data_IF_920494284106
#
_entry.id   IF_920494284106
#
_cell.length_a   1.000
_cell.length_b   1.000
_cell.length_c   1.000
_cell.angle_alpha   90.00
_cell.angle_beta   90.00
_cell.angle_gamma   90.00
#
_symmetry.space_group_name_H-M   'P 1'
#
loop_
_entity.id
_entity.type
_entity.pdbx_description
1 polymer ?
#
# COMPACT_ATOMS: atom_id res chain seq x y z
N UNK A 1 35.72 -18.63 -5.84
CA UNK A 1 34.67 -19.71 -6.25
C UNK A 1 32.91 -19.43 -5.49
N UNK A 2 32.30 -19.46 -6.87
CA UNK A 2 30.63 -18.93 -6.66
C UNK A 2 30.21 -18.49 -5.45
N UNK A 3 29.31 -17.11 -5.59
CA UNK A 3 28.46 -16.37 -5.96
C UNK A 3 27.60 -17.84 -6.08
N UNK A 4 26.51 -18.06 -5.43
CA UNK A 4 25.01 -18.46 -5.39
C UNK A 4 24.00 -18.46 -4.14
N UNK A 5 23.33 -17.35 -4.10
CA UNK A 5 22.25 -17.21 -3.12
C UNK A 5 20.97 -16.36 -3.31
N UNK A 6 20.92 -15.60 -4.73
CA UNK A 6 20.09 -14.86 -5.24
C UNK A 6 18.95 -16.12 -5.80
N UNK A 7 19.37 -17.06 -5.56
CA UNK A 7 17.52 -18.02 -6.65
C UNK A 7 17.04 -18.71 -5.58
N UNK A 8 16.55 -18.08 -4.74
CA UNK A 8 15.33 -18.92 -3.38
C UNK A 8 13.97 -18.03 -3.63
N UNK A 9 13.75 -16.95 -4.53
CA UNK A 9 12.94 -16.08 -4.43
C UNK A 9 11.76 -16.87 -5.28
N UNK A 10 11.46 -17.85 -5.66
CA UNK A 10 10.57 -18.46 -6.89
C UNK A 10 10.10 -19.82 -6.67
N UNK A 11 10.01 -20.55 -5.56
CA UNK A 11 9.70 -21.68 -4.89
C UNK A 11 8.77 -22.08 -4.19
N UNK A 12 8.61 -20.96 -2.93
CA UNK A 12 7.56 -20.71 -2.05
C UNK A 12 6.66 -19.40 -2.83
N UNK A 13 5.97 -18.77 -3.55
CA UNK A 13 5.65 -18.17 -4.14
C UNK A 13 4.40 -17.28 -3.19
N UNK A 14 4.81 -16.44 -2.24
CA UNK A 14 3.15 -15.47 -2.05
C UNK A 14 2.52 -15.20 -2.44
N UNK A 15 1.17 -15.77 -2.93
CA UNK A 15 0.43 -15.10 -3.87
C UNK A 15 0.42 -13.96 -4.30
N UNK A 16 0.39 -13.44 -5.45
CA UNK A 16 0.76 -12.30 -6.29
C UNK A 16 -0.29 -10.97 -5.59
N UNK A 17 0.06 -10.40 -5.34
CA UNK A 17 -0.97 -9.39 -4.89
C UNK A 17 -1.91 -9.24 -5.80
N UNK A 18 -3.18 -9.00 -5.46
CA UNK A 18 -4.28 -8.91 -6.11
C UNK A 18 -4.56 -7.35 -7.15
N UNK A 19 -3.81 -7.17 -8.48
CA UNK A 19 -3.76 -6.26 -9.18
C UNK A 19 -5.12 -5.19 -9.07
N UNK A 20 -6.10 -5.62 -9.36
CA UNK A 20 -7.52 -5.30 -9.27
C UNK A 20 -7.86 -4.72 -8.02
N UNK A 21 -7.18 -5.13 -6.87
CA UNK A 21 -7.29 -4.68 -5.40
C UNK A 21 -6.50 -3.36 -5.32
N UNK A 22 -5.11 -3.89 -6.23
CA UNK A 22 -4.24 -2.49 -5.60
C UNK A 22 -4.85 -1.28 -6.37
N UNK A 23 -5.43 -1.41 -8.15
CA UNK A 23 -5.84 -0.78 -8.75
C UNK A 23 -6.70 0.41 -8.20
N UNK A 24 -7.95 -0.30 -7.46
CA UNK A 24 -9.09 0.05 -6.51
C UNK A 24 -8.27 0.63 -5.42
N UNK A 25 -7.51 0.57 -4.93
CA UNK A 25 -7.03 1.12 -3.52
C UNK A 25 -6.46 2.88 -4.60
N UNK A 26 -5.69 2.45 -5.43
CA UNK A 26 -5.30 3.61 -5.94
C UNK A 26 -6.05 4.69 -6.45
N UNK A 27 -7.19 3.93 -6.60
CA UNK A 27 -8.35 4.81 -7.37
C UNK A 27 -8.88 5.71 -6.23
N UNK A 28 -9.58 5.29 -5.74
CA UNK A 28 -9.93 5.45 -4.18
C UNK A 28 -8.86 6.80 -3.28
N UNK A 29 -7.63 6.88 -3.24
CA UNK A 29 -6.58 7.66 -2.65
C UNK A 29 -6.74 8.94 -3.59
N UNK A 30 -6.25 8.46 -5.14
CA UNK A 30 -6.13 9.71 -6.10
C UNK A 30 -7.60 10.75 -5.65
N UNK A 31 -8.58 9.75 -5.76
CA UNK A 31 -9.90 10.60 -5.30
C UNK A 31 -10.42 11.51 -4.03
N UNK A 32 -9.49 10.59 -3.17
CA UNK A 32 -9.55 11.56 -1.74
C UNK A 32 -9.07 12.31 -2.19
N UNK A 33 -7.73 12.69 -2.13
CA UNK A 33 -6.58 13.35 -2.11
C UNK A 33 -6.68 14.70 -2.91
N UNK A 34 -7.02 14.70 -4.00
CA UNK A 34 -7.40 15.89 -5.25
C UNK A 34 -5.74 15.91 -5.74
N UNK A 35 -5.01 15.50 -5.94
CA UNK A 35 -3.75 15.31 -5.72
C UNK A 35 -3.44 15.89 -7.58
N UNK A 36 -2.71 15.85 -7.87
CA UNK A 36 -2.06 16.34 -9.11
C UNK A 36 -1.97 14.76 -10.26
N UNK A 37 -2.47 14.36 -11.19
CA UNK A 37 -2.58 13.39 -12.68
C UNK A 37 -1.22 12.79 -12.18
N UNK A 38 -0.05 13.31 -12.05
CA UNK A 38 1.19 12.40 -12.20
C UNK A 38 1.56 12.36 -10.80
N UNK A 39 1.15 12.23 -9.75
CA UNK A 39 1.03 11.60 -8.49
C UNK A 39 1.27 10.32 -8.67
N UNK A 40 2.25 9.58 -8.49
CA UNK A 40 2.41 7.96 -8.53
C UNK A 40 2.10 7.38 -6.97
N UNK A 41 1.40 6.43 -7.25
CA UNK A 41 0.66 5.50 -5.56
C UNK A 41 1.64 4.55 -5.84
N UNK A 42 1.92 4.06 -4.53
CA UNK A 42 2.32 2.24 -4.05
C UNK A 42 1.87 1.96 -3.21
N UNK A 43 1.04 0.69 -3.29
CA UNK A 43 0.10 -0.01 -2.03
C UNK A 43 0.42 -1.19 -2.16
N UNK A 44 1.10 -1.70 -0.86
CA UNK A 44 1.64 -2.78 0.00
C UNK A 44 0.57 -3.07 1.26
N UNK A 45 0.59 -4.29 1.61
CA UNK A 45 0.29 -5.18 2.78
C UNK A 45 1.39 -5.07 3.94
N UNK A 46 1.75 -4.78 4.75
CA UNK A 46 2.60 -5.02 5.76
C UNK A 46 1.88 -5.63 7.10
N UNK A 47 3.05 -6.32 7.80
CA UNK A 47 2.43 -7.10 9.06
C UNK A 47 2.75 -5.38 10.09
N UNK A 48 1.95 -5.46 10.64
CA UNK A 48 1.44 -4.56 11.63
C UNK A 48 1.73 -4.93 13.07
N UNK A 49 2.49 -3.96 13.79
CA UNK A 49 2.96 -4.91 15.11
C UNK A 49 2.33 -3.24 16.12
N UNK A 50 1.49 -2.49 15.95
CA UNK A 50 1.07 -2.36 17.00
C UNK A 50 -0.01 -2.76 17.48
N UNK A 51 -0.08 -2.79 18.92
CA UNK A 51 -1.32 -3.71 19.76
C UNK A 51 -2.92 -3.37 19.30
N UNK A 52 -2.97 -1.97 19.07
CA UNK A 52 -4.83 -1.78 18.19
C UNK A 52 -4.29 -2.05 16.80
N UNK A 53 -3.29 -3.15 16.08
CA UNK A 53 -3.52 -3.39 14.58
C UNK A 53 -3.81 -4.65 14.45
N UNK A 54 -4.74 -5.08 13.52
CA UNK A 54 -5.40 -6.20 13.69
C UNK A 54 -4.05 -7.34 12.76
N UNK A 55 -2.89 -6.98 12.78
CA UNK A 55 -1.95 -7.76 12.62
C UNK A 55 -1.08 -7.29 11.67
N UNK A 56 -2.30 -6.79 10.39
CA UNK A 56 -2.04 -6.68 8.87
C UNK A 56 -2.60 -4.95 8.17
N UNK A 57 -1.72 -4.11 7.86
CA UNK A 57 -1.98 -2.55 7.22
C UNK A 57 -1.74 -2.71 5.86
N UNK A 58 -2.71 -2.01 5.17
CA UNK A 58 -2.74 -1.57 3.81
C UNK A 58 -1.61 -0.08 3.89
N UNK A 59 -0.53 -0.27 3.54
CA UNK A 59 0.28 1.33 3.37
C UNK A 59 0.37 1.63 2.46
N UNK A 60 -0.34 3.15 1.67
CA UNK A 60 -0.39 3.41 0.35
C UNK A 60 0.88 5.06 0.47
N UNK A 61 1.90 4.67 -0.12
CA UNK A 61 2.88 5.56 -0.51
C UNK A 61 2.34 6.72 -1.59
N UNK A 62 2.03 7.94 -0.94
CA UNK A 62 1.76 8.91 -2.47
C UNK A 62 3.00 9.82 -2.64
N UNK A 63 3.24 10.26 -3.91
CA UNK A 63 4.59 10.32 -4.44
C UNK A 63 4.74 11.78 -5.26
N UNK A 64 4.07 12.47 -4.81
CA UNK A 64 3.52 13.81 -5.50
C UNK A 64 4.81 14.34 -5.98
N UNK A 65 4.90 14.69 -7.65
CA UNK A 65 6.25 15.62 -7.80
C UNK A 65 6.09 16.99 -7.31
N UNK A 66 7.52 16.83 -6.88
CA UNK A 66 8.14 18.39 -5.82
C UNK A 66 7.60 18.34 -4.33
N UNK A 67 6.73 17.31 -3.61
CA UNK A 67 6.32 16.66 -2.33
C UNK A 67 7.33 16.30 -1.74
N UNK A 68 7.59 15.84 -0.28
CA UNK A 68 7.88 14.78 0.55
C UNK A 68 6.81 13.92 0.13
N UNK A 69 7.43 12.26 -0.40
CA UNK A 69 6.43 10.97 -0.14
C UNK A 69 6.10 10.95 1.49
N UNK A 70 4.57 10.96 0.96
CA UNK A 70 3.54 10.65 2.12
C UNK A 70 3.40 8.97 2.76
N UNK A 71 2.86 8.39 3.50
CA UNK A 71 2.24 6.89 3.69
C UNK A 71 0.96 7.43 4.39
N UNK A 72 -0.20 6.91 3.79
CA UNK A 72 -1.24 6.54 4.19
C UNK A 72 -1.57 5.00 4.86
N UNK A 73 -1.53 5.16 5.81
CA UNK A 73 -1.62 3.89 6.62
C UNK A 73 -3.25 3.22 7.21
N UNK A 74 -3.66 2.60 6.40
CA UNK A 74 -4.85 2.14 6.53
C UNK A 74 -5.01 0.41 7.28
N UNK A 75 -5.46 0.32 8.73
CA UNK A 75 -5.18 -1.06 9.30
C UNK A 75 -6.31 -1.68 9.13
N UNK A 76 -6.02 -2.39 7.72
CA UNK A 76 -7.12 -3.60 7.10
C UNK A 76 -6.13 -3.91 6.08
N UNK A 77 -6.16 -5.36 5.39
CA UNK A 77 -6.17 -5.80 4.57
C UNK A 77 -6.56 -5.08 3.08
N UNK A 78 -5.75 -5.32 2.29
CA UNK A 78 -6.21 -4.60 1.31
C UNK A 78 -7.69 -4.51 0.41
N UNK A 79 -7.57 -6.24 0.47
CA UNK A 79 -9.47 -6.22 0.45
C UNK A 79 -10.60 -5.55 0.62
N UNK A 80 -10.39 -5.38 1.66
CA UNK A 80 -11.35 -4.83 2.89
C UNK A 80 -11.03 -3.49 2.96
N UNK A 81 -10.51 -2.47 2.21
CA UNK A 81 -9.95 -1.12 2.16
C UNK A 81 -11.43 -0.41 1.09
N UNK A 82 -11.70 0.52 2.00
CA UNK A 82 -13.24 1.11 1.58
C UNK A 82 -12.76 2.82 1.36
N UNK A 83 -13.50 3.43 0.38
CA UNK A 83 -13.65 4.83 0.13
C UNK A 83 -13.12 5.69 1.76
N UNK A 84 -14.31 5.02 2.56
CA UNK A 84 -14.44 5.39 4.16
C UNK A 84 -12.70 5.66 4.95
N UNK A 85 -12.02 4.64 4.39
CA UNK A 85 -10.91 4.07 5.64
C UNK A 85 -9.61 5.13 4.97
N UNK A 86 -9.65 5.31 3.48
CA UNK A 86 -8.87 6.03 2.98
C UNK A 86 -9.03 7.78 3.83
N UNK A 87 -10.10 8.21 3.74
CA UNK A 87 -11.04 9.38 4.60
C UNK A 87 -10.34 9.54 5.58
N UNK A 88 -10.64 8.27 6.28
CA UNK A 88 -10.13 8.72 8.13
C UNK A 88 -8.75 8.56 8.05
N UNK A 89 -7.52 7.67 6.99
CA UNK A 89 -6.30 8.00 7.02
C UNK A 89 -5.61 9.05 6.70
N UNK A 90 -6.69 10.10 6.36
CA UNK A 90 -6.26 11.46 6.04
C UNK A 90 -6.64 12.32 7.56
N UNK A 91 -7.01 12.09 8.44
CA UNK A 91 -7.19 13.30 9.62
C UNK A 91 -6.13 12.83 10.46
N UNK A 92 -5.59 14.01 10.82
CA UNK A 92 -4.45 14.26 11.77
C UNK A 92 -4.21 13.63 12.83
#
# INVERSE_FOLDING_TARGET
>A
MALFGAFLRGSFGLPKPDKQAIDRVKNLARAALQVSPDTAFAVNEIACNDPGCPGIETVILVMEPGRKTRALKVPKVLDEVMEQDILKALEP
#
